data_IF_120424533950
#
_entry.id   IF_120424533950
#
_cell.length_a   1.000
_cell.length_b   1.000
_cell.length_c   1.000
_cell.angle_alpha   90.00
_cell.angle_beta   90.00
_cell.angle_gamma   90.00
#
_symmetry.space_group_name_H-M   'P 1'
#
loop_
_entity.id
_entity.type
_entity.pdbx_description
1 polymer ?
#
# COMPACT_ATOMS: atom_id res chain seq x y z
N UNK A 1 -28.40 -39.75 6.32
CA UNK A 1 -27.31 -40.60 5.29
C UNK A 1 -26.57 -38.31 4.62
N UNK A 2 -26.22 -37.72 5.84
CA UNK A 2 -26.14 -36.48 5.44
C UNK A 2 -24.94 -36.25 5.82
N UNK A 3 -24.10 -35.86 4.74
CA UNK A 3 -22.72 -34.94 5.17
C UNK A 3 -22.60 -33.49 5.26
N UNK A 4 -22.33 -33.12 6.35
CA UNK A 4 -22.06 -31.62 7.27
C UNK A 4 -20.99 -31.44 6.73
N UNK A 5 -20.85 -30.75 5.53
CA UNK A 5 -19.36 -30.39 5.15
C UNK A 5 -19.36 -28.98 6.07
N UNK A 6 -18.57 -28.70 7.43
CA UNK A 6 -18.12 -27.78 7.80
C UNK A 6 -17.22 -26.53 7.07
N UNK A 7 -16.62 -25.65 7.20
CA UNK A 7 -15.85 -24.73 7.00
C UNK A 7 -14.53 -25.57 6.94
N UNK A 8 -14.07 -25.62 6.22
CA UNK A 8 -12.74 -25.66 5.42
C UNK A 8 -11.97 -25.17 6.32
N UNK A 9 -11.16 -25.48 7.50
CA UNK A 9 -10.15 -24.74 7.93
C UNK A 9 -8.92 -24.64 6.82
N UNK A 10 -8.65 -23.65 6.06
CA UNK A 10 -7.59 -23.99 5.16
C UNK A 10 -6.39 -23.92 6.36
N UNK A 11 -5.56 -24.69 6.96
CA UNK A 11 -4.45 -24.60 7.12
C UNK A 11 -3.20 -23.78 6.65
N UNK A 12 -3.07 -22.74 6.31
CA UNK A 12 -2.22 -21.96 5.33
C UNK A 12 -0.33 -22.73 5.90
N UNK A 13 -0.72 -24.12 5.39
CA UNK A 13 0.62 -24.36 5.08
C UNK A 13 1.84 -23.60 4.87
N UNK A 14 2.91 -23.83 5.40
CA UNK A 14 4.12 -22.98 5.22
C UNK A 14 4.26 -22.85 3.60
N UNK A 15 4.34 -21.31 3.28
CA UNK A 15 4.54 -20.73 2.20
C UNK A 15 5.64 -21.21 1.94
N UNK A 16 5.54 -21.83 0.63
CA UNK A 16 6.97 -22.51 0.09
C UNK A 16 8.09 -21.07 -0.94
N UNK A 17 7.12 -20.16 -0.58
CA UNK A 17 7.63 -18.24 -1.30
C UNK A 17 8.45 -17.75 -0.61
N UNK A 18 9.36 -18.56 0.34
CA UNK A 18 10.10 -17.26 1.51
C UNK A 18 11.34 -17.38 0.57
N UNK A 19 11.78 -16.27 0.55
CA UNK A 19 12.94 -15.29 0.19
C UNK A 19 14.23 -15.28 0.75
N UNK A 20 15.82 -15.43 0.94
CA UNK A 20 16.60 -14.94 1.54
C UNK A 20 16.21 -13.67 1.94
N UNK A 21 16.67 -13.39 3.28
CA UNK A 21 17.05 -11.89 3.46
C UNK A 21 18.30 -11.42 4.31
N UNK A 22 18.99 -10.58 3.90
CA UNK A 22 20.08 -9.68 4.52
C UNK A 22 19.84 -10.05 6.53
N UNK A 23 20.89 -10.83 7.10
CA UNK A 23 20.38 -10.52 8.59
C UNK A 23 21.37 -9.05 8.97
N UNK A 24 21.99 -8.18 8.32
CA UNK A 24 22.16 -6.84 8.53
C UNK A 24 21.46 -5.74 7.96
N UNK A 25 21.30 -4.52 8.05
CA UNK A 25 20.96 -3.64 7.19
C UNK A 25 22.38 -3.32 6.12
N UNK A 26 21.92 -3.45 5.15
CA UNK A 26 22.93 -2.77 4.08
C UNK A 26 22.79 -1.61 4.15
N UNK A 27 23.56 -0.88 4.48
CA UNK A 27 24.63 0.48 4.16
C UNK A 27 24.47 0.87 2.90
N UNK A 28 23.04 1.81 2.78
CA UNK A 28 23.35 2.50 1.01
C UNK A 28 24.56 3.45 0.69
N UNK A 29 25.67 3.31 1.73
CA UNK A 29 26.51 3.87 2.05
C UNK A 29 27.80 3.52 2.43
N UNK A 30 28.82 3.95 3.43
CA UNK A 30 29.94 3.23 3.47
C UNK A 30 30.00 1.83 3.96
N UNK A 31 30.56 1.04 3.89
CA UNK A 31 30.30 -0.42 4.26
C UNK A 31 31.34 -0.49 5.65
N UNK A 32 30.68 -1.36 6.63
CA UNK A 32 31.45 -1.48 7.67
C UNK A 32 31.83 -3.02 7.76
N UNK A 33 32.90 -3.79 8.21
CA UNK A 33 33.53 -4.24 7.46
C UNK A 33 33.51 -6.06 8.42
N UNK A 34 32.60 -5.87 9.50
CA UNK A 34 31.97 -6.88 10.36
C UNK A 34 30.77 -7.28 10.29
N UNK A 35 30.75 -8.86 9.66
CA UNK A 35 29.52 -9.56 9.43
C UNK A 35 29.54 -10.81 9.70
N UNK A 36 28.60 -11.51 11.11
CA UNK A 36 28.21 -12.43 11.29
C UNK A 36 27.35 -13.43 10.57
N UNK A 37 26.72 -14.46 10.07
CA UNK A 37 26.32 -15.43 8.81
C UNK A 37 25.14 -16.11 10.11
N UNK A 38 24.44 -15.73 9.29
CA UNK A 38 22.79 -16.56 9.93
C UNK A 38 21.85 -16.75 8.60
N UNK A 39 21.24 -17.74 9.11
CA UNK A 39 20.38 -18.01 7.61
C UNK A 39 18.50 -17.60 7.74
N UNK A 40 18.40 -16.83 7.84
CA UNK A 40 17.25 -16.21 7.87
C UNK A 40 16.06 -16.10 6.56
N UNK A 41 15.28 -16.79 6.46
CA UNK A 41 14.45 -16.67 5.19
C UNK A 41 13.34 -15.31 5.75
N UNK A 42 12.68 -15.07 4.41
CA UNK A 42 11.41 -14.00 5.02
C UNK A 42 10.26 -14.57 3.98
N UNK A 43 9.02 -14.65 4.61
CA UNK A 43 7.78 -14.78 3.43
C UNK A 43 7.40 -13.17 3.53
N UNK A 44 7.56 -12.59 2.10
CA UNK A 44 7.28 -11.55 1.60
C UNK A 44 5.82 -11.26 1.96
N UNK A 45 4.32 -12.46 1.68
CA UNK A 45 3.07 -12.44 1.91
C UNK A 45 3.26 -12.07 3.62
N UNK A 46 3.14 -12.57 4.36
CA UNK A 46 3.15 -12.53 5.78
C UNK A 46 3.84 -10.93 6.22
N UNK A 47 4.87 -10.81 5.62
CA UNK A 47 5.58 -9.25 5.90
C UNK A 47 5.06 -8.06 5.27
N UNK A 48 4.14 -8.25 4.08
CA UNK A 48 3.54 -6.97 3.43
C UNK A 48 1.92 -6.77 3.82
N UNK A 49 1.64 -8.01 3.91
CA UNK A 49 -0.11 -8.11 3.83
C UNK A 49 -0.31 -9.04 5.26
N UNK A 50 -0.76 -8.05 5.89
CA UNK A 50 -1.88 -7.94 7.01
C UNK A 50 -3.09 -8.61 7.18
N UNK A 51 -3.80 -9.07 6.13
CA UNK A 51 -5.24 -9.50 5.64
C UNK A 51 -5.16 -10.03 4.43
N UNK A 52 -4.79 -10.73 3.74
CA UNK A 52 -5.50 -10.92 2.50
C UNK A 52 -6.57 -10.65 1.56
N UNK A 53 -7.94 -10.47 2.46
CA UNK A 53 -9.05 -10.76 2.31
C UNK A 53 -9.28 -9.23 2.09
N UNK A 54 -8.76 -8.28 2.27
CA UNK A 54 -8.62 -7.09 2.52
C UNK A 54 -7.38 -6.37 1.68
N UNK A 55 -6.73 -6.54 1.10
CA UNK A 55 -5.52 -6.13 0.43
C UNK A 55 -5.39 -6.34 -1.10
N UNK A 56 -4.83 -5.18 -1.65
CA UNK A 56 -5.39 -5.35 -3.12
C UNK A 56 -3.39 -4.72 -3.45
N UNK A 57 -3.27 -5.18 -4.82
CA UNK A 57 -1.95 -3.95 -5.61
C UNK A 57 -2.81 -3.93 -6.51
N UNK A 58 -1.98 -2.35 -7.07
CA UNK A 58 -3.16 -0.96 -7.80
C UNK A 58 -1.38 -0.85 -7.80
N UNK A 59 -1.67 -0.65 -9.85
CA UNK A 59 -0.68 -0.25 -10.84
C UNK A 59 -0.35 1.42 -10.90
N UNK A 60 0.13 2.20 -10.41
CA UNK A 60 0.22 3.34 -10.59
C UNK A 60 0.64 3.75 -12.09
N UNK A 61 -0.39 4.98 -12.50
CA UNK A 61 -0.52 5.68 -13.54
C UNK A 61 -0.17 6.85 -13.57
N UNK A 62 0.91 7.86 -14.28
CA UNK A 62 0.75 9.27 -14.04
C UNK A 62 2.44 9.47 -12.68
N UNK A 63 1.98 10.66 -12.44
CA UNK A 63 3.27 11.39 -11.59
C UNK A 63 2.71 12.52 -10.72
N UNK A 64 1.49 12.81 -10.42
CA UNK A 64 0.92 13.45 -9.39
C UNK A 64 1.29 12.97 -8.19
N UNK A 65 1.95 11.93 -7.65
CA UNK A 65 2.21 11.77 -6.20
C UNK A 65 4.25 11.16 -6.47
N UNK A 66 4.65 12.21 -7.19
CA UNK A 66 5.87 11.90 -7.51
C UNK A 66 6.72 12.50 -5.41
N UNK A 67 6.32 13.82 -5.10
CA UNK A 67 7.05 14.09 -3.77
C UNK A 67 6.62 13.02 -2.69
N UNK A 68 5.96 12.00 -2.88
CA UNK A 68 5.60 11.07 -1.66
C UNK A 68 6.42 9.86 -2.55
N UNK A 69 7.51 9.85 -3.08
CA UNK A 69 8.48 9.28 -3.91
C UNK A 69 7.20 7.73 -4.43
N UNK A 70 6.21 8.29 -5.06
CA UNK A 70 5.54 7.04 -5.63
C UNK A 70 5.49 8.11 -7.47
N UNK A 71 5.86 6.73 -8.15
CA UNK A 71 6.38 7.25 -9.74
C UNK A 71 5.31 6.28 -10.86
N UNK A 72 5.37 6.70 -11.31
CA UNK A 72 4.93 5.98 -13.24
C UNK A 72 5.13 4.43 -12.70
N UNK A 73 4.26 4.05 -13.10
CA UNK A 73 4.91 1.97 -13.49
C UNK A 73 4.69 1.28 -11.93
N UNK A 74 4.88 2.36 -11.04
CA UNK A 74 4.87 0.98 -9.61
C UNK A 74 3.83 1.06 -9.31
N UNK A 75 3.65 -0.17 -8.14
CA UNK A 75 2.88 -0.62 -7.27
C UNK A 75 2.40 -0.67 -5.99
N UNK A 76 1.63 -0.23 -5.76
CA UNK A 76 1.02 0.26 -4.60
C UNK A 76 -0.04 -1.29 -3.87
N UNK A 77 0.64 -1.32 -2.63
CA UNK A 77 -0.13 -2.18 -1.55
C UNK A 77 -0.87 -1.24 -1.15
N UNK A 78 -2.62 -1.61 -1.72
CA UNK A 78 -3.67 -0.99 -0.52
C UNK A 78 -4.57 -1.62 0.24
N UNK A 79 -4.54 -1.22 1.28
CA UNK A 79 -5.43 -1.99 2.32
C UNK A 79 -6.94 -1.21 2.09
N UNK A 80 -8.23 -2.32 2.00
CA UNK A 80 -9.64 -1.77 1.86
C UNK A 80 -10.19 -1.86 3.52
N UNK A 81 -9.84 -2.74 4.39
CA UNK A 81 -10.25 -2.29 5.94
C UNK A 81 -9.59 -1.68 6.38
N UNK A 82 -8.65 -0.79 6.20
CA UNK A 82 -8.25 0.35 6.48
C UNK A 82 -9.07 1.55 6.81
N UNK A 83 -9.27 1.89 7.98
CA UNK A 83 -10.36 3.40 8.05
C UNK A 83 -8.94 4.52 7.93
N UNK A 84 -9.34 5.39 6.41
CA UNK A 84 -8.22 6.91 5.98
C UNK A 84 -8.57 7.82 7.09
N UNK A 85 -7.00 8.32 7.29
CA UNK A 85 -6.83 9.48 8.11
C UNK A 85 -6.27 10.52 7.49
N UNK A 86 -6.31 12.24 8.17
CA UNK A 86 -5.67 12.92 7.44
C UNK A 86 -4.00 12.46 7.32
N UNK A 87 -3.62 12.65 6.00
CA UNK A 87 -2.51 12.15 5.44
C UNK A 87 -1.98 11.42 4.70
N UNK A 88 -3.08 10.20 5.04
CA UNK A 88 -3.14 8.58 4.49
C UNK A 88 -3.32 9.09 2.96
N UNK A 89 -1.84 8.36 2.21
CA UNK A 89 -2.74 8.21 0.61
C UNK A 89 -3.53 7.23 0.68
N UNK A 90 -4.52 7.79 -0.61
CA UNK A 90 -5.71 6.97 -0.51
C UNK A 90 -5.57 6.77 -2.41
N UNK A 91 -6.58 5.47 -2.37
CA UNK A 91 -7.28 5.51 -3.42
C UNK A 91 -8.45 6.07 -3.82
N UNK A 92 -8.94 7.37 -3.91
CA UNK A 92 -10.09 7.69 -3.98
C UNK A 92 -10.78 7.28 -5.48
N UNK A 93 -12.01 7.78 -5.23
CA UNK A 93 -13.09 7.47 -6.24
C UNK A 93 -14.04 9.03 -6.64
N UNK A 94 -13.57 9.54 -7.70
CA UNK A 94 -14.18 10.95 -7.59
C UNK A 94 -14.76 11.20 -8.84
N UNK A 95 -16.29 11.41 -9.14
CA UNK A 95 -17.11 11.53 -10.32
C UNK A 95 -17.22 10.03 -10.83
N UNK A 96 -17.12 8.73 -10.29
CA UNK A 96 -16.67 7.60 -10.91
C UNK A 96 -14.95 6.90 -11.25
N UNK A 97 -14.16 7.80 -11.40
CA UNK A 97 -12.66 7.68 -11.71
C UNK A 97 -11.83 7.19 -10.45
N UNK A 98 -10.65 6.83 -10.55
CA UNK A 98 -9.94 6.33 -10.00
C UNK A 98 -8.45 7.19 -9.86
N UNK A 99 -8.35 7.83 -8.70
CA UNK A 99 -7.31 8.98 -8.46
C UNK A 99 -6.32 8.16 -7.39
N UNK A 100 -4.99 8.33 -6.69
CA UNK A 100 -4.02 8.37 -6.14
C UNK A 100 -3.87 9.89 -5.98
N UNK A 101 -4.65 10.09 -4.27
CA UNK A 101 -3.75 11.60 -3.74
C UNK A 101 -3.75 11.35 -2.36
N UNK A 102 -3.05 12.45 -1.97
CA UNK A 102 -2.75 12.73 -0.16
C UNK A 102 -4.71 12.99 0.08
N UNK A 103 -5.04 12.16 1.28
CA UNK A 103 -6.00 12.71 1.65
C UNK A 103 -5.85 13.73 2.33
N UNK A 104 -6.28 15.00 2.81
CA UNK A 104 -6.23 15.96 3.38
C UNK A 104 -7.55 16.65 4.24
N UNK A 105 -7.85 16.49 5.50
CA UNK A 105 -8.98 16.37 6.34
C UNK A 105 -8.79 17.83 7.28
N UNK A 106 -9.69 18.85 7.02
CA UNK A 106 -9.93 20.01 7.39
C UNK A 106 -11.04 20.49 7.86
N UNK A 107 -10.99 21.75 8.61
CA UNK A 107 -12.14 22.15 9.61
C UNK A 107 -12.96 22.72 8.19
N UNK A 108 -12.48 22.86 7.04
CA UNK A 108 -13.47 23.47 6.05
C UNK A 108 -13.84 22.41 5.16
N UNK A 109 -13.28 20.97 5.24
CA UNK A 109 -13.52 19.97 4.33
C UNK A 109 -12.54 19.06 4.05
N UNK A 110 -12.62 18.57 3.20
CA UNK A 110 -11.75 17.42 2.33
C UNK A 110 -11.34 18.24 1.16
N UNK A 111 -9.79 17.41 1.51
CA UNK A 111 -9.16 17.48 -0.06
C UNK A 111 -8.17 16.31 -0.27
N UNK A 112 -8.21 16.10 -1.91
CA UNK A 112 -7.13 15.68 -2.21
C UNK A 112 -5.95 15.82 -3.14
N UNK A 113 -5.21 15.76 -1.96
CA UNK A 113 -4.04 16.77 -2.48
C UNK A 113 -2.78 15.55 -2.98
N UNK A 114 -2.75 16.53 -4.23
CA UNK A 114 -1.45 15.96 -5.08
C UNK A 114 -0.09 16.24 -4.12
N UNK A 115 1.31 14.97 -4.67
CA UNK A 115 2.12 15.54 -4.16
C UNK A 115 3.23 15.78 -5.34
N UNK A 116 2.84 17.01 -6.45
CA UNK A 116 3.39 17.48 -7.43
C UNK A 116 2.92 18.34 -7.65
N UNK A 117 3.53 19.61 -7.58
CA UNK A 117 2.94 21.06 -7.95
C UNK A 117 2.85 21.64 -9.17
N UNK A 118 2.87 20.41 -9.93
CA UNK A 118 2.26 20.70 -11.29
C UNK A 118 0.58 20.59 -11.92
N UNK A 119 0.54 20.10 -10.33
CA UNK A 119 -1.08 19.17 -10.21
C UNK A 119 -1.42 19.86 -9.46
N UNK A 120 -2.89 20.64 -9.70
CA UNK A 120 -3.78 21.39 -8.44
C UNK A 120 -4.34 20.25 -7.04
N UNK A 121 -4.66 20.42 -5.80
CA UNK A 121 -5.22 20.01 -5.09
C UNK A 121 -7.02 20.22 -5.38
N UNK A 122 -7.30 19.25 -5.24
CA UNK A 122 -8.81 18.57 -5.43
C UNK A 122 -9.31 19.15 -4.28
N UNK A 123 -10.43 20.16 -4.05
CA UNK A 123 -11.15 19.79 -2.89
C UNK A 123 -12.73 18.93 -3.21
N UNK A 124 -13.04 18.35 -2.39
CA UNK A 124 -14.27 17.75 -2.46
C UNK A 124 -15.71 18.40 -2.14
N UNK A 125 -16.23 18.83 -3.34
CA UNK A 125 -17.62 19.58 -2.99
C UNK A 125 -18.85 19.09 -2.21
N UNK A 126 -18.77 17.66 -2.28
CA UNK A 126 -19.28 17.19 -1.34
C UNK A 126 -18.61 15.57 -0.97
N UNK A 127 -18.92 15.45 0.11
CA UNK A 127 -18.41 14.21 0.85
C UNK A 127 -19.17 12.64 0.40
N UNK A 128 -20.30 13.04 -0.15
CA UNK A 128 -21.37 12.15 -0.42
C UNK A 128 -20.89 11.67 -2.23
N UNK A 129 -19.48 12.39 -3.16
CA UNK A 129 -19.39 12.10 -4.36
C UNK A 129 -17.82 11.87 -4.44
N UNK A 130 -17.28 11.50 -2.47
CA UNK A 130 -16.08 10.86 -3.07
C UNK A 130 -16.34 9.28 -1.76
N UNK A 131 -15.64 8.67 -2.38
CA UNK A 131 -15.66 7.04 -1.93
C UNK A 131 -14.13 7.00 -1.85
N UNK A 132 -13.66 6.28 -0.74
CA UNK A 132 -12.36 5.90 -0.32
C UNK A 132 -12.74 4.36 -0.69
N UNK A 133 -11.68 4.46 -1.95
CA UNK A 133 -11.61 2.76 -2.12
C UNK A 133 -10.47 1.88 -1.18
N UNK A 134 -9.68 2.42 -0.88
CA UNK A 134 -8.70 1.76 -0.05
C UNK A 134 -7.48 3.00 0.86
N UNK A 135 -6.81 2.42 1.42
CA UNK A 135 -5.58 3.44 1.81
C UNK A 135 -4.49 2.63 1.32
N UNK A 136 -3.07 3.08 0.77
CA UNK A 136 -1.85 2.86 0.39
C UNK A 136 -1.31 2.62 1.67
N UNK A 137 -0.55 1.59 1.75
CA UNK A 137 0.46 1.03 2.46
C UNK A 137 1.90 0.92 2.42
N UNK A 138 2.21 0.71 1.17
CA UNK A 138 3.29 0.52 0.43
C UNK A 138 3.30 0.91 -0.88
N UNK A 139 4.76 1.38 -1.11
CA UNK A 139 5.18 1.86 -2.61
C UNK A 139 6.09 0.36 -3.18
N UNK A 140 6.00 -0.41 -4.06
CA UNK A 140 7.26 -0.97 -4.61
C UNK A 140 7.31 -0.25 -5.48
N UNK A 141 8.28 0.62 -5.79
CA UNK A 141 9.09 1.60 -6.67
C UNK A 141 10.30 0.13 -7.43
N UNK A 142 10.21 0.56 -9.02
CA UNK A 142 11.45 0.14 -9.49
C UNK A 142 12.53 1.00 -9.77
N UNK A 143 13.36 0.49 -9.63
CA UNK A 143 15.47 0.84 -8.98
C UNK A 143 15.65 0.54 -9.89
#
# INVERSE_FOLDING_TARGET
>A
MGVVVGPRVIDAGMSLLSVLISPVPVAAGYPSPAQDYFDGRIDLNEHLIKDITSTYVVRVSGDSMQGAGISDGDELIVNRALEPKDGSVVIAVLDGELTIKRLRITATGVVLQAENPAYPDIRVPSVSDLVIWGVATRCLHHV
#
